data_IF_303332901032
#
_entry.id   IF_303332901032
#
_cell.length_a   1.000
_cell.length_b   1.000
_cell.length_c   1.000
_cell.angle_alpha   90.00
_cell.angle_beta   90.00
_cell.angle_gamma   90.00
#
_symmetry.space_group_name_H-M   'P 1'
#
loop_
_entity.id
_entity.type
_entity.pdbx_description
1 polymer ?
#
# COMPACT_ATOMS: atom_id res chain seq x y z
N UNK A 1 -0.88 -44.50 -51.22
CA UNK A 1 -2.24 -43.70 -50.08
C UNK A 1 -2.06 -42.60 -49.84
N UNK A 2 -2.28 -41.29 -50.99
CA UNK A 2 -1.97 -40.18 -50.45
C UNK A 2 -3.07 -39.64 -49.37
N UNK A 3 -2.60 -39.00 -48.53
CA UNK A 3 -4.04 -37.62 -47.40
C UNK A 3 -3.23 -36.72 -48.04
N UNK A 4 -3.99 -35.87 -48.81
CA UNK A 4 -4.05 -34.64 -48.91
C UNK A 4 -4.65 -33.45 -47.66
N UNK A 5 -3.67 -32.61 -47.35
CA UNK A 5 -4.02 -31.96 -46.04
C UNK A 5 -4.52 -30.79 -46.43
N UNK A 6 -5.48 -29.89 -46.79
CA UNK A 6 -5.98 -28.71 -47.32
C UNK A 6 -5.63 -27.79 -45.78
N UNK A 7 -4.44 -27.17 -45.93
CA UNK A 7 -4.64 -26.02 -45.04
C UNK A 7 -5.11 -24.46 -45.49
N UNK A 8 -6.62 -24.53 -44.82
CA UNK A 8 -7.06 -23.39 -44.91
C UNK A 8 -6.60 -21.71 -44.40
N UNK A 9 -5.64 -21.12 -45.47
CA UNK A 9 -5.22 -20.08 -44.53
C UNK A 9 -6.48 -19.18 -44.58
N UNK A 10 -6.71 -18.62 -43.23
CA UNK A 10 -7.65 -17.92 -42.68
C UNK A 10 -6.50 -16.05 -42.74
N UNK A 11 -6.94 -15.30 -43.51
CA UNK A 11 -6.55 -14.36 -43.70
C UNK A 11 -7.36 -13.31 -42.29
N UNK A 12 -6.67 -12.73 -41.40
CA UNK A 12 -6.53 -11.89 -40.39
C UNK A 12 -6.61 -10.63 -41.06
N UNK A 13 -7.67 -10.06 -41.40
CA UNK A 13 -7.61 -8.89 -41.69
C UNK A 13 -6.96 -7.89 -39.99
N UNK A 14 -5.95 -7.39 -40.40
CA UNK A 14 -6.12 -6.27 -39.41
C UNK A 14 -6.58 -5.14 -39.53
N UNK A 15 -7.51 -5.39 -38.10
CA UNK A 15 -8.14 -4.70 -38.17
C UNK A 15 -7.29 -3.29 -37.16
N UNK A 16 -7.02 -2.03 -38.01
CA UNK A 16 -6.28 -0.95 -37.53
C UNK A 16 -7.48 -0.34 -36.76
N UNK A 17 -7.18 -0.73 -35.23
CA UNK A 17 -7.61 0.31 -34.37
C UNK A 17 -6.74 1.59 -34.20
N UNK A 18 -7.71 2.69 -34.20
CA UNK A 18 -7.08 3.75 -33.54
C UNK A 18 -6.40 3.66 -32.31
N UNK A 19 -4.68 3.79 -32.18
CA UNK A 19 -4.37 3.58 -31.25
C UNK A 19 -4.58 4.50 -30.60
N UNK A 20 -5.28 4.09 -29.49
CA UNK A 20 -5.41 4.09 -28.04
C UNK A 20 -3.47 4.70 -27.55
N UNK A 21 -3.77 5.29 -26.67
CA UNK A 21 -2.22 5.73 -26.70
C UNK A 21 -2.40 4.40 -24.95
N UNK A 22 -1.66 3.95 -25.09
CA UNK A 22 -1.53 2.45 -24.09
C UNK A 22 -1.48 2.83 -22.63
N UNK A 23 -1.17 4.18 -23.08
CA UNK A 23 -1.31 4.53 -21.31
C UNK A 23 -1.49 5.70 -21.00
N UNK A 24 -2.69 6.84 -20.79
CA UNK A 24 -3.22 8.04 -20.81
C UNK A 24 -2.13 8.75 -19.83
N UNK A 25 -1.64 8.27 -18.95
CA UNK A 25 -0.09 8.19 -17.31
C UNK A 25 0.35 8.76 -18.14
N UNK A 26 1.12 8.42 -18.85
CA UNK A 26 2.59 8.78 -19.73
C UNK A 26 2.36 10.50 -20.31
N UNK A 27 1.40 11.11 -20.42
CA UNK A 27 1.32 12.50 -20.76
C UNK A 27 1.02 12.97 -19.24
N UNK A 28 1.34 12.76 -18.38
CA UNK A 28 1.33 13.16 -16.54
C UNK A 28 2.53 13.10 -16.69
N UNK A 29 3.02 14.80 -15.73
CA UNK A 29 4.30 14.46 -15.68
C UNK A 29 4.76 13.75 -14.38
N UNK A 30 5.94 13.45 -14.31
CA UNK A 30 6.41 13.20 -12.99
C UNK A 30 6.63 13.67 -11.99
N UNK A 31 6.23 13.58 -10.88
CA UNK A 31 6.64 15.00 -9.89
C UNK A 31 7.93 14.61 -9.11
N UNK A 32 7.99 16.07 -9.24
CA UNK A 32 9.72 16.08 -8.53
C UNK A 32 9.87 15.92 -7.01
N UNK A 33 8.59 15.43 -6.16
CA UNK A 33 8.90 15.19 -4.98
C UNK A 33 8.45 13.59 -5.01
N UNK A 34 8.85 12.87 -6.25
CA UNK A 34 9.02 11.26 -6.04
C UNK A 34 9.84 10.72 -6.73
N UNK A 35 10.97 12.13 -6.89
CA UNK A 35 12.34 11.23 -7.98
C UNK A 35 13.60 10.87 -6.84
N UNK A 36 13.81 9.50 -7.04
CA UNK A 36 14.33 8.97 -6.27
C UNK A 36 16.09 10.01 -5.78
N UNK A 37 17.04 9.25 -5.11
CA UNK A 37 17.75 10.16 -4.51
C UNK A 37 18.99 10.08 -5.46
N UNK A 38 19.05 9.37 -6.65
CA UNK A 38 19.91 9.39 -7.38
C UNK A 38 19.60 9.80 -8.63
N UNK A 39 18.29 10.19 -8.82
CA UNK A 39 17.96 10.87 -9.79
C UNK A 39 17.17 9.80 -11.17
N UNK A 40 17.21 8.65 -11.22
CA UNK A 40 16.89 8.08 -12.29
C UNK A 40 15.45 7.38 -12.21
N UNK A 41 14.73 7.15 -11.06
CA UNK A 41 13.76 6.82 -11.11
C UNK A 41 12.15 8.03 -10.47
N UNK A 42 10.98 7.81 -10.98
CA UNK A 42 10.38 8.18 -10.64
C UNK A 42 8.88 8.19 -10.65
N UNK A 43 7.60 9.02 -9.92
CA UNK A 43 6.63 8.57 -10.68
C UNK A 43 5.63 9.35 -11.26
N UNK A 44 4.95 9.27 -12.17
CA UNK A 44 3.94 10.01 -12.72
C UNK A 44 2.87 10.35 -11.66
N UNK A 45 2.43 11.35 -11.44
CA UNK A 45 1.12 11.61 -10.47
C UNK A 45 -0.21 12.54 -11.03
N UNK A 46 -1.16 12.38 -11.60
CA UNK A 46 -1.86 13.41 -11.84
C UNK A 46 -2.43 14.54 -10.87
N UNK A 47 -2.66 15.87 -11.03
CA UNK A 47 -3.81 16.53 -10.16
C UNK A 47 -4.88 16.42 -9.99
N UNK A 48 -5.20 16.66 -9.43
CA UNK A 48 -6.81 16.39 -8.67
C UNK A 48 -7.65 16.64 -9.80
N UNK A 49 -7.78 17.95 -10.77
CA UNK A 49 -8.55 18.09 -11.65
C UNK A 49 -8.28 17.12 -12.92
N UNK A 50 -6.94 16.92 -12.94
CA UNK A 50 -6.83 15.56 -14.36
C UNK A 50 -7.38 14.28 -13.96
N UNK A 51 -7.77 14.07 -12.69
CA UNK A 51 -7.81 12.96 -12.54
C UNK A 51 -9.28 12.93 -12.08
N UNK A 52 -10.02 13.80 -11.79
CA UNK A 52 -11.49 14.19 -12.31
C UNK A 52 -11.87 14.18 -13.57
N UNK A 53 -10.84 14.69 -14.78
CA UNK A 53 -11.42 14.63 -16.17
C UNK A 53 -11.07 13.29 -16.19
N UNK A 54 -10.55 12.80 -15.83
CA UNK A 54 -10.15 11.27 -16.76
C UNK A 54 -10.12 10.09 -15.06
N UNK A 55 -10.93 9.86 -14.37
CA UNK A 55 -10.74 8.62 -13.41
C UNK A 55 -10.02 7.51 -13.87
N UNK A 56 -9.67 6.85 -15.13
CA UNK A 56 -8.80 6.18 -15.49
C UNK A 56 -7.10 6.00 -15.40
N UNK A 57 -6.92 7.29 -14.78
CA UNK A 57 -5.29 7.84 -15.03
C UNK A 57 -4.96 7.21 -13.77
N UNK A 58 -3.42 6.54 -14.14
CA UNK A 58 -2.70 5.54 -12.85
C UNK A 58 -1.48 6.09 -12.69
N UNK A 59 -0.49 5.90 -11.51
CA UNK A 59 0.53 6.24 -11.07
C UNK A 59 1.23 5.06 -12.18
N UNK A 60 2.69 5.71 -12.17
CA UNK A 60 3.17 5.08 -13.34
C UNK A 60 4.66 5.55 -12.52
N UNK A 61 5.40 4.05 -12.21
CA UNK A 61 6.89 4.33 -11.92
C UNK A 61 7.70 4.29 -12.88
N UNK A 62 8.72 5.08 -13.41
CA UNK A 62 9.05 5.78 -14.49
C UNK A 62 10.36 5.87 -14.63
N UNK A 63 11.46 5.20 -15.91
CA UNK A 63 12.86 6.15 -15.91
C UNK A 63 12.96 7.24 -15.66
N UNK A 64 13.26 8.51 -15.25
CA UNK A 64 13.23 9.62 -15.28
C UNK A 64 13.54 10.46 -16.92
N UNK A 65 14.77 9.80 -17.08
CA UNK A 65 15.38 10.23 -18.36
C UNK A 65 15.27 10.30 -19.60
N UNK A 66 14.56 9.14 -19.59
CA UNK A 66 13.51 8.57 -21.36
C UNK A 66 12.05 8.74 -20.78
N UNK A 67 11.42 8.56 -19.86
CA UNK A 67 9.97 8.50 -19.63
C UNK A 67 10.14 7.52 -19.58
N UNK A 68 10.30 6.16 -19.71
CA UNK A 68 10.27 4.80 -20.01
C UNK A 68 9.59 4.61 -18.92
N UNK A 69 8.15 3.96 -19.18
CA UNK A 69 7.22 3.19 -18.49
C UNK A 69 8.41 1.62 -17.28
N UNK A 70 8.10 1.36 -16.09
CA UNK A 70 9.09 0.53 -15.42
C UNK A 70 7.43 -0.48 -15.14
N UNK A 71 6.60 0.35 -14.25
CA UNK A 71 5.73 -0.41 -13.93
C UNK A 71 4.31 0.39 -13.47
N UNK A 72 3.61 -0.09 -14.16
CA UNK A 72 2.06 0.57 -13.86
C UNK A 72 1.25 0.27 -12.19
N UNK A 73 1.23 1.23 -11.54
CA UNK A 73 0.87 0.78 -10.19
C UNK A 73 -0.73 0.87 -10.63
N UNK A 74 -0.69 -0.90 -9.87
CA UNK A 74 -1.97 -1.18 -10.21
C UNK A 74 -2.86 -0.60 -8.31
N UNK A 75 -2.30 0.22 -8.09
CA UNK A 75 -2.61 0.89 -6.39
C UNK A 75 -3.84 1.94 -6.45
N UNK A 76 -4.58 2.43 -5.85
CA UNK A 76 -4.94 3.64 -5.68
C UNK A 76 -4.62 4.79 -6.25
N UNK A 77 -5.28 5.65 -6.87
CA UNK A 77 -4.59 6.87 -7.57
C UNK A 77 -4.05 7.87 -6.61
N UNK A 78 -2.78 8.08 -6.05
CA UNK A 78 -2.25 9.26 -5.44
C UNK A 78 -2.12 10.29 -6.30
N UNK A 79 -2.39 11.31 -5.79
CA UNK A 79 -2.65 13.04 -6.74
C UNK A 79 -1.53 13.87 -5.94
N UNK A 80 -1.57 14.98 -6.90
CA UNK A 80 -0.93 16.16 -6.09
C UNK A 80 -1.77 17.07 -5.08
N UNK A 81 -3.13 16.49 -5.04
CA UNK A 81 -4.03 17.10 -3.59
C UNK A 81 -3.04 16.90 -2.42
N UNK A 82 -3.26 17.94 -1.36
CA UNK A 82 -2.66 17.78 -0.05
C UNK A 82 -3.45 17.44 1.08
N UNK A 83 -4.98 17.15 0.63
CA UNK A 83 -5.49 17.03 1.94
C UNK A 83 -5.82 15.54 1.84
N UNK A 84 -6.29 14.65 0.36
CA UNK A 84 -6.72 13.37 0.61
C UNK A 84 -6.43 12.84 -0.45
N UNK A 85 -6.25 11.31 -0.83
CA UNK A 85 -5.51 10.29 -1.89
C UNK A 85 -3.72 11.57 -2.58
N UNK A 86 -3.85 12.07 -1.43
CA UNK A 86 -2.08 12.57 -1.71
C UNK A 86 -1.01 11.16 -1.83
N UNK A 87 -0.75 11.51 -2.93
CA UNK A 87 0.76 10.58 -3.52
C UNK A 87 2.11 11.33 -2.63
N UNK A 88 2.52 10.08 -1.83
CA UNK A 88 3.81 10.34 -1.49
C UNK A 88 5.23 9.29 -1.65
N UNK A 89 6.18 9.58 -1.57
CA UNK A 89 7.11 8.55 -2.51
C UNK A 89 8.70 8.94 -1.48
N UNK A 90 8.61 7.57 -0.12
CA UNK A 90 10.27 7.93 0.15
C UNK A 90 10.74 6.44 -0.37
N UNK A 91 12.19 6.79 -0.97
CA UNK A 91 13.20 6.21 -1.22
C UNK A 91 14.40 5.86 -0.29
N UNK A 92 14.95 4.97 -0.50
CA UNK A 92 16.19 4.41 0.62
C UNK A 92 17.31 4.95 -0.22
N UNK A 93 18.31 5.41 0.46
CA UNK A 93 19.31 5.69 -0.31
C UNK A 93 19.93 5.56 -1.29
N UNK A 94 19.94 3.98 -1.50
CA UNK A 94 20.55 3.67 -2.83
C UNK A 94 19.28 3.52 -4.01
N UNK A 95 18.55 4.28 -4.06
CA UNK A 95 17.25 4.26 -5.08
C UNK A 95 17.24 2.99 -5.42
N UNK A 96 17.12 1.99 -4.96
CA UNK A 96 16.39 0.36 -5.42
C UNK A 96 15.34 -0.26 -4.58
N UNK A 97 14.73 0.83 -3.78
CA UNK A 97 13.58 0.37 -2.90
C UNK A 97 12.75 1.61 -2.47
N UNK A 98 11.38 1.58 -2.87
CA UNK A 98 10.26 2.47 -2.96
C UNK A 98 9.51 2.23 -1.93
N UNK A 99 8.56 2.90 -1.36
CA UNK A 99 7.67 2.63 -0.59
C UNK A 99 6.78 4.09 -1.03
N UNK A 100 5.09 3.55 -2.37
CA UNK A 100 4.69 4.33 -2.71
C UNK A 100 3.63 4.46 -1.20
N UNK A 101 3.04 5.30 -0.86
CA UNK A 101 1.72 5.62 -0.01
C UNK A 101 0.87 6.71 -0.63
N UNK A 102 -0.50 6.13 -0.99
CA UNK A 102 -1.45 7.10 -1.20
C UNK A 102 -2.23 7.74 0.31
N UNK A 103 -1.73 8.92 0.92
CA UNK A 103 -2.91 9.00 1.91
C UNK A 103 -4.27 8.82 2.19
N UNK A 104 -4.99 8.68 2.96
CA UNK A 104 -6.49 8.84 3.68
C UNK A 104 -6.73 9.71 4.56
N UNK A 105 -7.90 10.09 4.71
CA UNK A 105 -8.24 10.78 5.44
C UNK A 105 -7.94 10.23 7.18
N UNK A 106 -7.94 8.84 7.47
CA UNK A 106 -7.77 8.51 8.76
C UNK A 106 -6.19 7.81 8.81
N UNK A 107 -5.96 6.90 7.40
CA UNK A 107 -5.27 6.13 7.85
C UNK A 107 -4.40 6.35 6.06
N UNK A 108 -3.28 6.05 6.08
CA UNK A 108 -2.87 5.58 4.30
C UNK A 108 -4.17 5.18 4.10
N UNK A 109 -4.47 4.96 2.52
CA UNK A 109 -5.31 4.12 2.14
C UNK A 109 -4.27 2.84 1.71
N UNK A 110 -2.76 3.25 1.25
CA UNK A 110 -2.22 2.52 0.80
C UNK A 110 -0.73 2.18 0.58
N UNK A 111 -0.03 1.18 1.59
CA UNK A 111 1.68 1.43 1.18
C UNK A 111 2.02 0.31 0.66
N UNK A 112 2.70 0.52 -0.11
CA UNK A 112 3.38 -0.29 -1.90
C UNK A 112 4.40 -0.34 -1.69
N UNK A 113 5.28 -1.70 -1.06
CA UNK A 113 6.80 -1.48 -1.35
C UNK A 113 7.27 -2.33 -2.94
N UNK A 114 7.97 -1.47 -3.61
CA UNK A 114 8.86 -1.98 -4.60
C UNK A 114 10.38 -2.13 -4.52
N UNK A 115 10.63 -3.13 -4.92
CA UNK A 115 11.84 -3.51 -5.31
C UNK A 115 12.71 -2.93 -6.55
N UNK A 116 13.41 -2.67 -6.82
CA UNK A 116 13.95 -2.18 -8.12
C UNK A 116 15.54 -2.86 -8.37
N UNK A 117 15.93 -3.77 -9.56
CA UNK A 117 17.12 -3.86 -9.61
C UNK A 117 17.47 -3.78 -11.28
N UNK A 118 18.46 -3.55 -11.26
CA UNK A 118 18.68 -3.19 -12.90
C UNK A 118 17.69 -2.31 -14.00
N UNK A 119 17.03 -1.38 -13.26
CA UNK A 119 15.53 -0.36 -14.08
C UNK A 119 14.54 -1.03 -14.10
N UNK A 120 14.47 -2.56 -13.28
CA UNK A 120 13.18 -2.83 -13.37
C UNK A 120 12.78 -3.57 -11.63
N UNK A 121 11.40 -3.76 -11.78
CA UNK A 121 11.25 -4.14 -10.43
C UNK A 121 11.24 -5.01 -10.18
N UNK A 122 11.58 -6.08 -9.18
CA UNK A 122 12.17 -7.35 -9.41
C UNK A 122 10.62 -7.87 -8.29
N UNK A 123 10.39 -7.57 -6.78
CA UNK A 123 9.48 -7.79 -6.40
C UNK A 123 8.56 -6.42 -6.28
N UNK A 124 7.52 -6.54 -5.75
CA UNK A 124 6.43 -5.50 -4.75
C UNK A 124 5.94 -6.24 -3.97
N UNK A 125 5.21 -5.61 -2.81
CA UNK A 125 4.59 -6.07 -2.09
C UNK A 125 3.68 -4.87 -1.38
N UNK A 126 2.16 -5.49 -1.25
CA UNK A 126 0.97 -4.65 -0.49
C UNK A 126 1.46 -4.68 0.91
N UNK A 127 2.26 -4.07 1.19
CA UNK A 127 2.99 -4.21 2.97
C UNK A 127 1.71 -3.59 3.86
N UNK A 128 0.77 -2.89 3.26
CA UNK A 128 -0.65 -2.32 4.31
C UNK A 128 -1.47 -3.62 4.30
N UNK A 129 -1.81 -4.48 3.33
CA UNK A 129 -2.57 -5.47 3.57
C UNK A 129 -1.93 -6.46 4.15
N UNK A 130 -0.83 -6.53 3.85
CA UNK A 130 -0.12 -7.96 4.61
C UNK A 130 -0.21 -7.72 6.36
N UNK A 131 -0.08 -6.92 6.33
CA UNK A 131 0.34 -6.25 7.69
C UNK A 131 -0.46 -6.15 8.69
N UNK A 132 -1.75 -5.31 7.82
CA UNK A 132 -3.22 -5.22 8.84
C UNK A 132 -3.87 -6.64 8.56
N UNK A 133 -2.96 -7.43 7.88
CA UNK A 133 -4.08 -9.23 7.95
C UNK A 133 -2.79 -10.21 9.38
N UNK A 134 -2.08 -9.41 9.57
CA UNK A 134 -0.86 -10.45 10.22
C UNK A 134 -1.45 -9.68 11.55
N UNK A 135 -1.49 -8.46 11.84
CA UNK A 135 -2.20 -7.84 13.52
C UNK A 135 -3.27 -8.45 13.55
N UNK A 136 -4.23 -7.84 12.45
CA UNK A 136 -5.69 -8.56 13.24
C UNK A 136 -5.48 -10.01 13.44
N UNK A 137 -5.23 -10.90 12.19
CA UNK A 137 -5.03 -12.47 13.05
C UNK A 137 -4.32 -12.82 14.45
N UNK A 138 -3.55 -12.14 14.71
CA UNK A 138 -3.14 -12.47 16.08
C UNK A 138 -3.86 -11.89 17.14
N UNK A 139 -4.40 -10.79 17.24
CA UNK A 139 -5.23 -10.20 17.91
C UNK A 139 -6.17 -11.00 18.37
N UNK A 140 -7.10 -11.53 17.41
CA UNK A 140 -8.54 -12.84 17.47
C UNK A 140 -7.60 -13.85 17.74
N UNK A 141 -6.51 -14.41 17.52
CA UNK A 141 -5.86 -15.77 18.06
C UNK A 141 -5.82 -15.48 19.57
N UNK A 142 -5.33 -14.05 20.00
CA UNK A 142 -5.18 -13.93 21.29
C UNK A 142 -6.36 -13.74 22.36
N UNK A 143 -7.03 -13.17 21.92
CA UNK A 143 -8.60 -12.76 22.56
C UNK A 143 -9.49 -13.07 21.71
N UNK A 144 -10.26 -13.65 21.07
CA UNK A 144 -11.15 -14.34 20.47
C UNK A 144 -12.54 -13.49 20.82
N UNK A 145 -12.80 -13.65 22.05
CA UNK A 145 -13.79 -13.00 22.53
C UNK A 145 -14.25 -11.81 22.93
N UNK A 146 -13.18 -11.16 23.42
CA UNK A 146 -13.22 -9.71 23.07
C UNK A 146 -13.09 -8.77 21.77
N UNK A 147 -12.40 -9.79 21.01
CA UNK A 147 -12.10 -9.29 19.49
C UNK A 147 -13.59 -9.44 18.60
N UNK A 148 -14.16 -10.42 18.81
CA UNK A 148 -15.87 -10.57 18.02
C UNK A 148 -16.43 -9.65 18.47
N UNK A 149 -16.17 -9.43 19.92
CA UNK A 149 -17.63 -7.92 20.82
C UNK A 149 -17.07 -6.91 20.03
N UNK A 150 -15.94 -6.24 20.04
CA UNK A 150 -15.11 -4.99 19.64
C UNK A 150 -15.90 -5.16 17.95
N UNK A 151 -15.40 -6.20 16.95
CA UNK A 151 -15.36 -6.25 15.97
C UNK A 151 -17.25 -5.99 15.32
N UNK A 152 -17.92 -6.56 16.26
CA UNK A 152 -19.30 -6.35 16.64
C UNK A 152 -19.60 -4.11 16.87
N UNK A 153 -18.82 -4.26 18.42
CA UNK A 153 -19.23 -2.73 18.12
C UNK A 153 -19.23 -1.82 17.44
N UNK A 154 -17.80 -1.91 16.89
CA UNK A 154 -17.70 -1.11 15.47
C UNK A 154 -18.07 -1.36 14.27
N UNK A 155 -19.08 -2.24 13.81
CA UNK A 155 -19.65 -2.61 12.75
C UNK A 155 -20.32 -1.29 12.10
N UNK A 156 -20.02 -1.29 10.82
CA UNK A 156 -20.43 0.08 9.81
C UNK A 156 -19.46 1.43 9.89
N UNK A 157 -18.14 1.62 10.43
CA UNK A 157 -17.31 2.22 10.91
C UNK A 157 -16.79 3.03 9.56
N UNK A 158 -16.78 1.53 8.47
CA UNK A 158 -16.26 1.99 6.88
C UNK A 158 -15.55 1.14 6.67
N UNK A 159 -14.49 1.33 5.22
CA UNK A 159 -13.63 0.63 5.07
C UNK A 159 -12.52 1.09 5.21
N UNK A 160 -12.55 2.15 5.67
CA UNK A 160 -11.03 2.66 6.48
C UNK A 160 -10.50 1.90 8.11
N UNK A 161 -11.34 1.01 8.37
CA UNK A 161 -11.25 0.45 9.75
C UNK A 161 -11.22 -1.06 9.50
N UNK A 162 -10.36 -1.67 9.21
CA UNK A 162 -10.18 -2.96 8.61
C UNK A 162 -10.86 -4.11 9.79
N UNK A 163 -12.00 -4.79 9.51
CA UNK A 163 -12.91 -5.12 10.88
C UNK A 163 -13.27 -4.78 11.69
N UNK A 164 -13.42 -3.14 11.94
CA UNK A 164 -14.06 -2.20 12.88
C UNK A 164 -12.63 -1.94 13.63
N UNK A 165 -11.36 -2.04 13.24
CA UNK A 165 -10.38 -1.56 13.86
C UNK A 165 -9.40 -0.48 13.14
N UNK A 166 -8.97 0.26 13.94
CA UNK A 166 -8.18 1.48 13.54
C UNK A 166 -6.48 0.61 13.58
N UNK A 167 -5.61 0.50 12.09
CA UNK A 167 -4.50 0.17 12.24
C UNK A 167 -3.24 1.30 11.77
N UNK A 168 -2.77 1.43 12.20
CA UNK A 168 -1.49 2.36 12.31
C UNK A 168 -0.15 1.56 11.77
N UNK A 169 0.69 1.89 10.58
CA UNK A 169 1.56 1.04 9.76
C UNK A 169 2.90 2.24 9.75
N UNK A 170 3.83 1.64 10.36
CA UNK A 170 5.12 2.76 10.48
C UNK A 170 6.42 2.00 9.54
N UNK A 171 6.92 2.10 8.54
CA UNK A 171 7.65 2.06 7.83
C UNK A 171 9.07 2.81 8.56
N UNK A 172 10.36 1.67 8.04
CA UNK A 172 11.66 2.34 9.13
C UNK A 172 12.17 2.19 10.80
N UNK A 173 13.09 2.44 11.18
CA UNK A 173 13.21 2.41 12.21
C UNK A 173 14.60 2.74 12.44
N UNK A 174 15.37 2.49 13.49
CA UNK A 174 16.70 3.36 14.44
C UNK A 174 17.53 3.23 12.53
N UNK A 175 17.45 1.77 11.97
CA UNK A 175 18.13 1.59 11.07
C UNK A 175 18.00 2.46 9.29
N UNK A 176 17.27 3.53 9.37
CA UNK A 176 16.07 4.21 8.51
C UNK A 176 15.31 3.14 7.51
N UNK A 177 15.40 3.55 6.50
CA UNK A 177 14.30 2.80 5.33
C UNK A 177 15.67 2.44 3.88
N UNK A 178 16.36 0.82 4.39
CA UNK A 178 16.79 0.09 4.05
C UNK A 178 16.13 -1.59 3.98
N UNK A 179 16.70 -2.44 3.49
CA UNK A 179 16.69 -3.92 3.69
C UNK A 179 17.60 -4.37 4.99
N UNK A 180 17.07 -5.09 5.62
CA UNK A 180 15.78 -5.70 6.10
C UNK A 180 14.71 -4.30 6.45
N UNK A 181 13.64 -4.77 6.30
CA UNK A 181 12.56 -3.25 6.39
C UNK A 181 12.21 -3.68 7.96
N UNK A 182 12.42 -2.58 8.83
CA UNK A 182 11.80 -2.74 9.96
C UNK A 182 9.96 -2.27 9.58
N UNK A 183 9.28 -2.72 10.58
CA UNK A 183 8.13 -2.33 9.66
C UNK A 183 7.39 -2.58 11.81
N UNK A 184 6.59 -1.37 11.84
CA UNK A 184 5.86 -1.35 13.21
C UNK A 184 4.40 -1.30 13.00
N UNK A 185 3.35 -1.85 13.66
CA UNK A 185 2.48 -1.67 13.45
C UNK A 185 1.40 -1.73 14.82
N UNK A 186 0.92 -0.51 15.18
CA UNK A 186 -0.19 -0.61 16.21
C UNK A 186 -1.97 -0.93 15.84
N UNK A 187 -2.96 -1.36 16.63
CA UNK A 187 -3.72 -1.60 16.40
C UNK A 187 -4.94 -1.43 17.58
N UNK A 188 -5.93 -0.65 16.88
CA UNK A 188 -6.82 -0.23 18.61
C UNK A 188 -8.23 -0.75 17.91
N UNK A 189 -9.64 -1.07 19.27
CA UNK A 189 -10.51 -0.62 18.77
C UNK A 189 -11.56 0.42 18.82
N UNK A 190 -10.54 1.59 19.06
CA UNK A 190 -10.77 3.04 19.30
C UNK A 190 -10.86 3.67 18.02
N UNK A 191 -12.07 3.64 17.29
CA UNK A 191 -12.40 4.77 15.63
C UNK A 191 -11.37 6.19 16.40
N UNK A 192 -11.75 6.88 17.16
CA UNK A 192 -11.63 8.12 17.30
C UNK A 192 -9.62 8.42 17.86
N UNK A 193 -9.15 7.39 18.21
CA UNK A 193 -7.66 7.45 18.72
C UNK A 193 -7.11 7.39 17.40
N UNK A 194 -6.11 8.55 17.18
CA UNK A 194 -4.98 9.01 15.78
C UNK A 194 -4.08 8.04 15.99
N UNK A 195 -3.43 7.78 17.06
CA UNK A 195 -2.64 6.89 17.41
C UNK A 195 -2.60 6.37 18.68
N UNK A 196 -1.77 5.15 19.20
CA UNK A 196 -1.58 4.88 20.25
C UNK A 196 -0.16 5.93 21.13
N UNK A 197 -0.48 6.59 22.10
CA UNK A 197 0.79 7.31 22.98
C UNK A 197 1.50 6.50 23.25
N UNK A 198 2.73 6.72 23.15
CA UNK A 198 3.92 6.43 23.60
C UNK A 198 3.89 6.28 25.40
N UNK A 199 2.79 6.60 25.69
CA UNK A 199 2.16 6.58 27.20
C UNK A 199 1.05 5.96 27.40
N UNK A 200 1.41 4.71 28.08
CA UNK A 200 -0.08 3.63 27.73
C UNK A 200 -0.94 4.04 29.40
N UNK A 201 -1.36 5.46 29.24
CA UNK A 201 -2.36 6.22 30.12
C UNK A 201 -3.92 5.93 28.52
N UNK A 202 -4.31 5.17 28.12
CA UNK A 202 -5.39 4.59 27.23
C UNK A 202 -6.46 4.48 28.18
N UNK A 203 -6.91 5.48 28.00
CA UNK A 203 -7.99 6.21 28.76
C UNK A 203 -9.39 5.47 29.11
N UNK A 204 -9.09 4.66 28.63
CA UNK A 204 -11.12 3.67 28.33
C UNK A 204 -10.21 1.86 28.88
N UNK A 205 -10.49 1.46 29.50
CA UNK A 205 -9.91 -0.04 29.64
C UNK A 205 -11.01 -1.09 28.83
N UNK A 206 -12.09 -0.35 28.11
CA UNK A 206 -12.55 -1.38 27.32
C UNK A 206 -11.89 -1.59 25.80
N UNK A 207 -10.59 -0.64 25.53
CA UNK A 207 -10.47 -1.07 24.13
C UNK A 207 -9.10 -2.58 24.15
N UNK A 208 -9.74 -3.05 22.93
CA UNK A 208 -8.61 -4.02 22.49
C UNK A 208 -7.08 -3.51 21.84
N UNK A 209 -6.07 -3.30 22.45
CA UNK A 209 -5.48 -2.81 22.08
C UNK A 209 -4.01 -3.63 21.76
N UNK A 210 -3.43 -3.45 20.55
CA UNK A 210 -1.99 -4.71 20.49
C UNK A 210 -0.89 -3.93 19.33
N UNK A 211 0.03 -4.44 19.73
CA UNK A 211 1.47 -4.18 18.41
C UNK A 211 1.82 -5.30 17.82
N UNK A 212 2.59 -5.83 16.82
CA UNK A 212 3.49 -5.84 16.17
C UNK A 212 4.48 -5.26 15.63
N UNK A 213 5.67 -5.98 15.31
CA UNK A 213 6.75 -5.89 14.73
C UNK A 213 7.04 -6.54 13.88
N UNK A 214 7.54 -6.28 13.04
CA UNK A 214 7.96 -7.15 11.49
C UNK A 214 9.55 -6.65 10.82
N UNK A 215 9.73 -7.58 9.88
CA UNK A 215 10.54 -7.27 8.92
C UNK A 215 10.09 -7.81 7.75
N UNK A 216 10.87 -6.81 6.60
CA UNK A 216 10.60 -7.18 5.17
C UNK A 216 12.14 -7.54 5.08
N UNK A 217 12.53 -8.54 4.38
CA UNK A 217 13.97 -9.39 3.93
C UNK A 217 13.85 -8.96 2.19
N UNK A 218 15.18 -9.20 1.83
CA UNK A 218 15.60 -9.19 0.53
C UNK A 218 15.00 -9.76 -0.33
N UNK A 219 14.26 -10.70 0.12
CA UNK A 219 13.27 -11.33 -0.95
C UNK A 219 11.84 -10.72 -1.48
N UNK A 220 11.60 -9.69 -0.30
CA UNK A 220 10.17 -8.83 -0.33
C UNK A 220 9.48 -9.93 0.79
N UNK A 221 9.91 -10.76 1.19
CA UNK A 221 9.14 -11.80 2.89
C UNK A 221 8.73 -10.93 3.83
N UNK A 222 7.51 -10.86 4.25
CA UNK A 222 7.30 -10.21 5.56
C UNK A 222 7.35 -11.17 6.56
N UNK A 223 7.74 -10.99 7.86
CA UNK A 223 8.19 -11.85 8.64
C UNK A 223 7.76 -11.17 9.97
N UNK A 224 6.29 -11.78 10.76
CA UNK A 224 6.39 -11.26 12.29
C UNK A 224 7.59 -11.46 13.25
N UNK A 225 8.48 -10.71 13.84
CA UNK A 225 8.64 -10.94 14.92
C UNK A 225 8.86 -10.96 16.37
N UNK A 226 7.41 -9.78 16.42
CA UNK A 226 6.71 -9.95 17.85
C UNK A 226 5.39 -9.54 17.64
N UNK A 227 5.06 -9.70 18.54
CA UNK A 227 3.33 -9.39 18.78
C UNK A 227 2.96 -9.29 20.24
N UNK A 228 2.38 -8.71 20.63
CA UNK A 228 1.69 -8.21 22.12
C UNK A 228 0.14 -7.78 21.91
N UNK A 229 -0.21 -8.02 23.09
CA UNK A 229 -1.63 -7.76 23.65
C UNK A 229 -1.14 -6.25 24.25
N UNK A 230 -1.57 -5.35 24.50
CA UNK A 230 -1.12 -4.69 25.44
C UNK A 230 -2.62 -4.05 26.32
N UNK A 231 -4.22 -4.31 25.68
CA UNK A 231 -4.61 -4.33 26.76
C UNK A 231 -6.09 -4.87 25.62
N UNK A 232 -6.86 -5.83 26.82
CA UNK A 232 -7.64 -7.12 26.36
C UNK A 232 -8.80 -6.44 25.89
N UNK A 233 -9.02 -5.33 26.55
CA UNK A 233 -10.49 -4.92 26.33
C UNK A 233 -10.86 -5.20 27.69
N UNK A 234 -12.51 -4.97 27.89
CA UNK A 234 -13.65 -5.60 28.10
C UNK A 234 -15.00 -4.93 27.20
N UNK A 235 -16.08 -5.41 27.55
CA UNK A 235 -17.37 -4.73 26.89
C UNK A 235 -17.46 -3.87 28.18
N UNK A 236 -18.04 -2.74 26.98
CA UNK A 236 -18.32 -1.51 27.59
C UNK A 236 -19.75 -1.46 28.24
N UNK A 237 -19.70 -0.83 29.77
CA UNK A 237 -20.58 -1.36 30.48
C UNK A 237 -22.09 -0.63 29.88
N UNK A 238 -22.94 -1.40 29.95
CA UNK A 238 -24.60 -0.66 28.77
C UNK A 238 -25.01 0.24 29.67
#
# INVERSE_FOLDING_TARGET
MNVLVLLFAVALGSVSSHGADPNPSLKIPISQATISPDGRFGVTVPTMDQYIENESLKNVLVEVATKRPIVVMESLVGTTYPVRGTADAQWSSESDLLLWTVSGKWFEHEQVLYKLKDGKVVWQLDLRKIVERAILKRAKEATPETYAIKKKENAGNGSAYPEGFSVFIQVGGDKGFQLPLAVHASMTSDPKTSRLPENTDTTWPYNLESELDGLVDKAGKFTVTRFKVLQKGSAEPR
#
